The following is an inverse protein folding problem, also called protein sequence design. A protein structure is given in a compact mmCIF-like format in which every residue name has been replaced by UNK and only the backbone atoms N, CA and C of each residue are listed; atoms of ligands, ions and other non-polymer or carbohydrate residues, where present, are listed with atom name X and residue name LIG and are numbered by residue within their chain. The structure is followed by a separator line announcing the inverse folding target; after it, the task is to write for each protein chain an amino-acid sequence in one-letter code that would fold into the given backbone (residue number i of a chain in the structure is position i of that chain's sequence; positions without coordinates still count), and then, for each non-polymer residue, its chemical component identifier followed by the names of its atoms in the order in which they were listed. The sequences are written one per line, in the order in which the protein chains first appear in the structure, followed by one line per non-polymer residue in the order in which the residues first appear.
data_IF_586412995039
#
_entry.id   IF_586412995039
#
_cell.length_a   1.000
_cell.length_b   1.000
_cell.length_c   1.000
_cell.angle_alpha   90.00
_cell.angle_beta   90.00
_cell.angle_gamma   90.00
#
_symmetry.space_group_name_H-M   'P 1'
#
loop_
_entity.id
_entity.type
_entity.pdbx_description
1 polymer ?
#
# COMPACT_ATOMS: atom_id res chain seq x y z
N UNK A 1 18.65 16.06 -54.86
CA UNK A 1 18.28 14.90 -54.12
C UNK A 1 18.53 15.33 -52.91
N UNK A 2 17.48 15.81 -51.99
CA UNK A 2 17.72 16.28 -50.56
C UNK A 2 16.37 16.32 -49.51
N UNK A 3 15.29 15.88 -50.22
CA UNK A 3 13.79 15.98 -49.62
C UNK A 3 13.08 14.94 -49.10
N UNK A 4 14.11 13.48 -49.26
CA UNK A 4 13.74 12.92 -48.96
C UNK A 4 14.16 11.94 -47.33
N UNK A 5 15.41 12.86 -46.77
CA UNK A 5 16.07 12.47 -45.37
C UNK A 5 15.28 13.09 -44.42
N UNK A 6 14.72 14.51 -44.27
CA UNK A 6 13.54 14.79 -43.71
C UNK A 6 12.56 14.00 -43.53
N UNK A 7 11.81 13.14 -43.62
CA UNK A 7 10.72 12.13 -43.92
C UNK A 7 10.54 11.32 -42.73
N UNK A 8 12.27 10.89 -42.70
CA UNK A 8 12.67 9.94 -41.80
C UNK A 8 13.13 9.62 -40.37
N UNK A 9 13.28 11.28 -40.41
CA UNK A 9 13.66 11.86 -38.75
C UNK A 9 12.43 12.02 -38.07
N UNK A 10 11.54 12.39 -38.64
CA UNK A 10 9.95 12.68 -38.23
C UNK A 10 9.45 11.53 -37.75
N UNK A 11 9.37 10.12 -38.33
CA UNK A 11 8.81 9.21 -37.90
C UNK A 11 9.98 8.64 -36.71
N UNK A 12 11.35 9.15 -36.54
CA UNK A 12 12.07 8.34 -35.20
C UNK A 12 11.26 9.01 -33.97
N UNK A 13 10.63 9.92 -34.23
CA UNK A 13 10.56 11.44 -32.76
C UNK A 13 8.96 10.85 -32.27
N UNK A 14 8.27 9.91 -33.26
CA UNK A 14 6.59 9.66 -32.56
C UNK A 14 6.85 8.09 -32.30
N UNK A 15 8.24 7.58 -31.98
CA UNK A 15 8.12 6.54 -31.06
C UNK A 15 8.71 7.08 -29.52
N UNK A 16 7.34 7.90 -29.27
CA UNK A 16 7.44 8.38 -27.66
C UNK A 16 7.59 6.97 -27.06
N UNK A 17 8.32 7.46 -25.40
CA UNK A 17 8.19 6.06 -24.86
C UNK A 17 7.02 5.67 -24.44
N UNK A 18 6.58 4.67 -24.99
CA UNK A 18 5.87 3.78 -24.60
C UNK A 18 6.49 3.03 -23.45
N UNK A 19 6.00 3.35 -21.98
CA UNK A 19 6.36 2.76 -20.58
C UNK A 19 5.26 1.57 -20.97
N UNK A 20 6.07 0.62 -21.27
CA UNK A 20 5.62 -0.76 -21.10
C UNK A 20 4.66 -1.07 -19.99
N UNK A 21 3.25 -1.00 -19.26
CA UNK A 21 3.05 -1.00 -18.20
C UNK A 21 3.33 -2.38 -17.64
N UNK A 22 3.24 -2.56 -16.03
CA UNK A 22 3.52 -3.17 -15.87
C UNK A 22 2.27 -4.82 -15.83
N UNK A 23 3.06 -6.07 -15.72
CA UNK A 23 2.43 -7.22 -16.31
C UNK A 23 1.87 -8.01 -14.62
N UNK A 24 3.11 -7.41 -13.71
CA UNK A 24 2.85 -7.57 -12.16
C UNK A 24 3.09 -6.86 -11.24
N UNK A 25 2.61 -7.03 -10.06
CA UNK A 25 2.80 -6.40 -8.79
C UNK A 25 3.53 -7.06 -7.73
N UNK A 26 4.12 -6.57 -7.24
CA UNK A 26 4.55 -7.21 -5.56
C UNK A 26 3.67 -6.13 -4.64
N UNK A 27 2.59 -6.87 -3.77
CA UNK A 27 1.90 -6.60 -2.91
C UNK A 27 2.65 -6.64 -1.41
N UNK A 28 3.24 -5.54 -0.72
CA UNK A 28 3.29 -5.58 0.59
C UNK A 28 2.27 -5.13 1.28
N UNK A 29 2.27 -5.21 2.84
CA UNK A 29 1.77 -4.47 3.71
C UNK A 29 2.54 -4.23 4.99
N UNK A 30 2.30 -3.04 5.40
CA UNK A 30 2.93 -2.77 6.85
C UNK A 30 2.23 -1.42 7.51
N UNK A 31 2.71 -1.56 8.93
CA UNK A 31 2.04 -0.77 9.86
C UNK A 31 3.19 0.33 10.63
N UNK A 32 2.89 1.26 11.04
CA UNK A 32 3.54 1.88 12.07
C UNK A 32 3.99 1.17 13.17
N UNK A 33 4.67 1.27 13.27
CA UNK A 33 4.96 0.14 14.94
C UNK A 33 3.93 0.70 16.15
N UNK A 34 3.14 1.69 16.44
CA UNK A 34 2.26 2.32 17.07
C UNK A 34 0.94 2.08 16.81
N UNK A 35 0.96 1.48 15.61
CA UNK A 35 -0.78 1.36 14.73
C UNK A 35 -0.93 -0.23 14.41
N UNK A 36 -0.50 -1.54 14.88
CA UNK A 36 -1.13 -2.46 14.20
C UNK A 36 -2.48 -2.93 13.87
N UNK A 37 -2.47 -3.50 12.93
CA UNK A 37 -4.20 -3.58 12.48
C UNK A 37 -4.34 -4.58 11.67
N UNK A 38 -5.91 -5.24 12.13
CA UNK A 38 -6.56 -6.25 11.23
C UNK A 38 -6.89 -5.48 9.92
N UNK A 39 -6.53 -6.03 8.42
CA UNK A 39 -6.91 -5.83 7.15
C UNK A 39 -7.88 -6.77 7.04
N UNK A 40 -9.15 -6.16 6.83
CA UNK A 40 -10.41 -6.80 6.83
C UNK A 40 -10.53 -7.22 4.90
N UNK A 41 -10.28 -5.94 4.24
CA UNK A 41 -10.34 -6.15 2.84
C UNK A 41 -9.23 -4.72 1.95
N UNK A 42 -8.67 -5.29 0.99
CA UNK A 42 -8.03 -4.58 0.17
C UNK A 42 -8.15 -4.58 -1.00
N UNK A 43 -7.66 -3.39 -1.77
CA UNK A 43 -8.07 -3.79 -3.10
C UNK A 43 -7.00 -2.50 -3.43
N UNK A 44 -6.22 -3.20 -4.53
CA UNK A 44 -5.62 -2.35 -5.90
C UNK A 44 -6.12 -2.95 -7.15
N UNK A 45 -6.57 -1.46 -7.99
CA UNK A 45 -7.15 -1.88 -9.22
C UNK A 45 -6.34 -2.93 -9.70
N UNK A 46 -7.15 -3.75 -11.12
CA UNK A 46 -6.35 -4.80 -11.74
C UNK A 46 -5.46 -6.00 -11.46
N UNK A 47 -5.59 -5.53 -9.59
CA UNK A 47 -4.83 -6.83 -8.41
C UNK A 47 -5.97 -7.91 -8.16
N UNK A 48 -5.36 -9.20 -8.12
CA UNK A 48 -6.47 -10.25 -7.55
C UNK A 48 -5.55 -10.48 -6.07
N UNK A 49 -5.94 -9.63 -5.39
CA UNK A 49 -5.17 -10.23 -3.76
C UNK A 49 -6.01 -11.51 -3.39
N UNK A 50 -4.94 -12.37 -2.88
CA UNK A 50 -5.36 -13.99 -2.38
C UNK A 50 -5.97 -13.95 -0.96
N UNK A 51 -6.20 -13.25 -0.24
CA UNK A 51 -7.01 -13.45 1.19
C UNK A 51 -7.72 -12.40 1.34
N UNK A 52 -8.51 -12.44 2.08
CA UNK A 52 -10.10 -11.98 2.84
C UNK A 52 -9.25 -11.50 4.24
N UNK A 53 -8.15 -11.64 4.94
CA UNK A 53 -8.03 -11.17 5.87
C UNK A 53 -6.86 -11.13 6.55
N UNK A 54 -5.68 -10.09 6.77
CA UNK A 54 -4.72 -10.37 7.33
C UNK A 54 -4.57 -8.81 8.77
N UNK A 55 -3.42 -9.89 9.40
CA UNK A 55 -2.88 -8.93 10.49
C UNK A 55 -1.80 -8.38 10.14
N UNK A 56 -1.40 -7.12 10.42
CA UNK A 56 -0.18 -6.33 9.48
C UNK A 56 0.12 -5.27 11.12
N UNK A 57 1.61 -5.75 10.59
CA UNK A 57 2.51 -5.41 11.92
C UNK A 57 3.69 -4.68 11.23
N UNK A 58 4.57 -3.46 11.75
CA UNK A 58 5.73 -3.12 11.31
C UNK A 58 6.05 -1.96 11.99
N UNK A 59 7.34 -1.57 11.23
CA UNK A 59 7.79 -0.06 11.73
C UNK A 59 8.08 0.93 10.52
N UNK A 60 7.07 0.85 10.05
CA UNK A 60 7.06 1.53 8.98
C UNK A 60 7.29 3.18 8.49
N UNK A 61 7.26 3.32 9.59
CA UNK A 61 7.84 5.09 10.26
C UNK A 61 9.27 5.30 10.23
N UNK A 62 10.20 3.90 10.39
CA UNK A 62 11.09 3.78 10.59
C UNK A 62 12.11 3.35 9.10
N UNK A 63 12.86 4.66 8.89
CA UNK A 63 13.66 4.86 7.64
C UNK A 63 14.24 3.62 7.53
N UNK A 64 14.97 2.86 8.83
CA UNK A 64 15.81 2.03 8.56
C UNK A 64 15.51 0.51 8.32
N UNK A 65 14.49 0.33 8.56
CA UNK A 65 13.52 -0.89 8.31
C UNK A 65 12.68 -1.08 7.47
N UNK A 66 13.21 -1.97 6.98
CA UNK A 66 12.21 -2.57 5.37
C UNK A 66 10.64 -2.51 5.73
N UNK A 67 10.15 -1.97 4.88
CA UNK A 67 8.47 -1.62 4.92
C UNK A 67 7.88 -2.72 4.17
N UNK A 68 8.74 -3.56 3.36
CA UNK A 68 8.10 -4.70 2.37
C UNK A 68 8.45 -6.18 3.22
N UNK A 69 8.35 -6.33 4.73
CA UNK A 69 8.55 -7.49 5.47
C UNK A 69 7.60 -8.58 5.10
N UNK A 70 7.69 -8.96 3.44
CA UNK A 70 6.76 -9.91 2.89
C UNK A 70 6.19 -9.55 1.52
N UNK A 71 6.03 -9.84 0.70
CA UNK A 71 5.13 -9.67 -0.50
C UNK A 71 4.62 -10.63 -1.63
N UNK A 72 3.01 -10.51 -1.92
CA UNK A 72 2.71 -11.09 -2.53
C UNK A 72 3.23 -10.88 -4.00
N UNK A 73 3.71 -11.71 -5.00
CA UNK A 73 3.79 -11.68 -6.02
C UNK A 73 2.49 -11.93 -7.11
N UNK A 74 1.39 -10.95 -7.84
CA UNK A 74 0.58 -10.88 -8.37
C UNK A 74 0.36 -10.25 -9.29
N UNK A 75 -0.34 -11.34 -10.71
CA UNK A 75 -0.72 -10.88 -11.78
C UNK A 75 -1.25 -8.89 -11.80
N UNK A 76 -1.08 -8.50 -12.30
CA UNK A 76 -1.66 -6.81 -12.70
C UNK A 76 -2.51 -6.74 -14.19
N UNK A 77 -3.79 -6.47 -14.41
CA UNK A 77 -4.22 -6.44 -15.49
C UNK A 77 -4.99 -4.92 -15.81
N UNK A 78 -4.49 -3.92 -15.05
CA UNK A 78 -4.93 -2.40 -14.92
C UNK A 78 -4.84 -2.10 -16.34
N UNK A 79 -4.35 -2.39 -17.20
CA UNK A 79 -3.46 -1.85 -18.48
C UNK A 79 -3.40 -0.74 -18.17
N UNK A 80 -3.29 0.43 -19.41
CA UNK A 80 -2.77 1.82 -19.90
C UNK A 80 -3.65 2.85 -19.30
N UNK A 81 -3.71 2.58 -17.71
CA UNK A 81 -4.42 3.45 -16.97
C UNK A 81 -3.07 4.87 -16.36
N UNK A 82 -3.71 6.78 -16.33
CA UNK A 82 -3.30 7.26 -15.71
C UNK A 82 -3.36 6.87 -13.87
N UNK A 83 -3.89 6.84 -13.44
CA UNK A 83 -4.21 6.28 -12.01
C UNK A 83 -4.76 5.44 -11.90
N UNK A 84 -4.20 4.42 -10.43
CA UNK A 84 -5.09 3.24 -10.35
C UNK A 84 -5.69 3.43 -9.07
N UNK A 85 -7.34 3.32 -8.91
CA UNK A 85 -7.29 2.22 -7.38
C UNK A 85 -7.08 2.14 -6.43
N UNK A 86 -6.70 2.17 -4.76
CA UNK A 86 -6.00 1.75 -4.03
C UNK A 86 -6.94 1.73 -2.62
N UNK A 87 -7.66 1.04 -2.18
CA UNK A 87 -8.66 0.76 -0.95
C UNK A 87 -8.62 -0.12 0.35
N UNK A 88 -8.90 0.22 1.45
CA UNK A 88 -8.75 -0.76 2.40
C UNK A 88 -10.02 -0.79 3.65
N UNK A 89 -10.05 -1.57 3.79
CA UNK A 89 -10.83 -1.48 5.42
C UNK A 89 -10.23 -2.25 6.06
N UNK A 90 -9.77 -1.77 7.43
CA UNK A 90 -9.45 -2.29 8.53
C UNK A 90 -9.50 -2.28 9.98
N UNK A 91 -9.23 -2.67 11.31
CA UNK A 91 -9.37 -2.28 12.36
C UNK A 91 -8.12 -1.99 12.86
N UNK A 92 -8.07 -1.18 13.65
CA UNK A 92 -6.44 -0.86 14.42
C UNK A 92 -6.81 -2.04 16.04
N UNK A 93 -6.01 -2.75 16.40
CA UNK A 93 -6.06 -3.68 17.48
C UNK A 93 -5.79 -3.00 18.41
N UNK A 94 -5.38 -1.73 18.58
CA UNK A 94 -5.06 -1.25 20.16
C UNK A 94 -6.18 -0.47 20.88
N UNK A 95 -7.29 0.06 20.00
CA UNK A 95 -8.38 0.28 20.05
C UNK A 95 -9.31 0.31 19.51
N UNK A 96 -9.73 -0.86 18.87
CA UNK A 96 -10.99 -1.46 18.26
C UNK A 96 -11.64 -0.74 17.09
N UNK A 97 -10.76 0.47 16.57
CA UNK A 97 -11.35 0.99 15.46
C UNK A 97 -11.56 0.72 14.00
N UNK A 98 -12.81 0.67 13.66
CA UNK A 98 -12.41 0.74 12.59
C UNK A 98 -12.42 1.77 11.27
N UNK A 99 -11.72 1.62 10.18
CA UNK A 99 -12.18 2.42 9.30
C UNK A 99 -11.99 2.10 7.93
N UNK A 100 -12.13 3.11 6.59
CA UNK A 100 -12.12 2.79 5.17
C UNK A 100 -11.25 3.90 4.78
N UNK A 101 -10.24 3.60 3.31
CA UNK A 101 -9.97 4.64 2.93
C UNK A 101 -9.76 4.21 1.51
N UNK A 102 -9.70 5.59 1.04
CA UNK A 102 -9.70 4.98 -1.08
C UNK A 102 -8.65 6.20 -1.59
N UNK A 103 -7.40 5.52 -1.73
CA UNK A 103 -6.79 6.61 -2.81
C UNK A 103 -5.98 6.16 -4.44
N UNK A 104 -5.93 7.22 -4.69
CA UNK A 104 -5.56 7.31 -6.31
C UNK A 104 -3.82 7.50 -6.02
N UNK A 105 -3.23 6.42 -7.28
CA UNK A 105 -1.55 6.46 -6.89
C UNK A 105 -1.41 6.35 -8.90
N UNK A 106 -0.58 6.84 -9.51
CA UNK A 106 0.17 6.88 -10.57
C UNK A 106 1.18 5.58 -10.79
N UNK A 107 0.72 4.61 -11.84
CA UNK A 107 1.77 3.68 -12.04
C UNK A 107 2.77 3.64 -12.75
N UNK A 108 3.22 5.47 -12.90
CA UNK A 108 4.50 5.66 -13.53
C UNK A 108 5.56 5.56 -12.98
N UNK A 109 4.62 6.55 -11.15
CA UNK A 109 5.48 6.79 -9.99
C UNK A 109 5.85 5.13 -9.10
N UNK A 110 5.46 3.87 -9.65
CA UNK A 110 5.93 3.21 -8.98
C UNK A 110 7.42 2.27 -9.30
N UNK A 111 7.73 2.01 -8.86
CA UNK A 111 9.36 1.43 -8.33
C UNK A 111 9.01 0.00 -9.20
N UNK A 112 10.09 -0.07 -10.30
CA UNK A 112 9.86 -1.10 -10.64
C UNK A 112 11.00 -2.67 -10.66
N UNK A 113 11.01 -3.58 -10.47
CA UNK A 113 12.39 -4.09 -10.37
C UNK A 113 13.09 -4.33 -12.30
N UNK A 114 14.05 -5.27 -12.10
CA UNK A 114 14.02 -5.47 -13.72
C UNK A 114 13.64 -6.64 -14.30
N UNK A 115 12.75 -7.17 -13.82
CA UNK A 115 11.32 -8.15 -14.67
C UNK A 115 9.99 -6.73 -14.71
N UNK A 116 10.12 -6.04 -15.17
CA UNK A 116 8.83 -4.52 -15.17
C UNK A 116 8.13 -5.24 -14.22
N UNK A 117 8.18 -5.79 -12.74
CA UNK A 117 7.28 -5.79 -11.97
C UNK A 117 7.11 -4.66 -11.04
N UNK A 118 5.70 -4.34 -10.81
CA UNK A 118 5.88 -3.10 -9.74
C UNK A 118 5.85 -3.11 -8.28
N UNK A 119 6.41 -2.35 -7.59
CA UNK A 119 6.45 -2.51 -5.80
C UNK A 119 5.35 -1.67 -5.70
N UNK A 120 3.97 -2.11 -4.81
CA UNK A 120 2.80 -1.38 -4.11
C UNK A 120 3.07 -1.58 -2.52
N UNK A 121 3.28 -1.10 -1.60
CA UNK A 121 2.61 -1.35 -0.23
C UNK A 121 1.90 -0.79 -0.20
N UNK A 122 1.04 -1.12 1.04
CA UNK A 122 0.00 -0.52 1.67
C UNK A 122 0.02 -0.42 3.34
N UNK A 123 -0.05 0.53 3.98
CA UNK A 123 0.43 1.05 4.98
C UNK A 123 -0.28 2.08 5.63
N UNK A 124 -0.40 1.23 7.01
CA UNK A 124 -1.37 1.24 7.84
C UNK A 124 -0.50 2.42 9.68
N UNK A 125 -1.19 3.53 9.42
CA UNK A 125 -0.62 4.48 10.70
C UNK A 125 -2.09 4.53 11.38
N UNK A 126 -1.84 5.02 12.93
CA UNK A 126 -2.47 5.42 13.49
C UNK A 126 -3.58 6.85 13.05
N UNK A 127 -5.37 6.43 13.81
CA UNK A 127 -5.96 7.19 13.89
C UNK A 127 -6.37 7.36 12.08
N UNK A 128 -6.48 5.98 11.58
CA UNK A 128 -6.66 6.00 9.98
C UNK A 128 -6.27 6.13 9.30
N UNK A 129 -5.02 6.44 9.51
CA UNK A 129 -4.00 7.13 8.14
C UNK A 129 -3.39 5.81 7.11
N UNK A 130 -3.91 6.30 6.32
CA UNK A 130 -3.87 5.13 4.79
C UNK A 130 -2.50 5.92 3.95
N UNK A 131 -1.52 4.81 3.50
CA UNK A 131 -0.41 5.49 2.99
C UNK A 131 -0.80 4.68 1.70
N UNK A 132 -0.64 4.99 0.41
CA UNK A 132 -0.15 3.96 -0.72
C UNK A 132 1.75 4.35 -1.15
N UNK A 133 2.68 3.28 -0.66
CA UNK A 133 3.80 3.50 -1.18
C UNK A 133 4.52 2.66 -2.15
N UNK A 134 5.83 3.33 -2.38
CA UNK A 134 6.65 2.28 -3.45
C UNK A 134 7.77 2.07 -2.56
N UNK A 135 8.50 0.60 -2.76
CA UNK A 135 9.60 -0.03 -2.20
C UNK A 135 10.43 -0.47 -3.31
N UNK A 136 11.51 -0.64 -2.74
CA UNK A 136 12.37 -1.06 -4.10
C UNK A 136 12.35 -2.81 -3.48
N UNK A 137 12.74 -3.81 -4.50
CA UNK A 137 12.95 -5.39 -4.17
C UNK A 137 14.09 -5.82 -3.54
N UNK A 138 14.92 -4.82 -3.41
CA UNK A 138 16.60 -4.70 -2.72
C UNK A 138 16.63 -3.61 -1.47
N UNK A 139 18.06 -3.67 -1.61
CA UNK A 139 18.40 -2.29 -0.84
C UNK A 139 17.71 -0.96 -0.90
N UNK A 140 17.52 -0.46 0.05
CA UNK A 140 16.56 1.31 -0.53
C UNK A 140 16.10 1.45 0.60
N UNK A 141 15.06 3.22 0.31
CA UNK A 141 14.31 3.81 1.18
C UNK A 141 13.30 3.69 0.14
N UNK A 142 12.24 3.21 0.76
CA UNK A 142 10.85 3.08 0.26
C UNK A 142 10.53 4.49 -0.09
N UNK A 143 9.62 4.99 -0.86
CA UNK A 143 9.01 6.60 -1.13
C UNK A 143 7.03 6.10 -0.90
N UNK A 144 6.69 7.34 -0.09
CA UNK A 144 5.24 7.67 0.16
C UNK A 144 4.63 8.11 -1.17
N UNK A 145 3.46 8.12 -2.13
CA UNK A 145 3.03 8.41 -3.31
C UNK A 145 1.91 9.08 -2.94
N UNK A 146 0.88 8.54 -2.07
CA UNK A 146 -0.15 9.48 -1.80
C UNK A 146 -0.61 8.93 -0.35
N UNK A 147 -1.05 9.75 0.40
CA UNK A 147 -1.79 9.39 1.84
C UNK A 147 -2.83 9.93 2.08
N UNK A 148 -3.65 9.50 2.66
CA UNK A 148 -5.23 9.84 2.93
C UNK A 148 -5.39 9.53 4.72
N UNK A 149 -6.83 10.52 5.50
CA UNK A 149 -7.37 9.61 6.70
C UNK A 149 -8.14 9.37 6.26
N UNK A 150 -8.41 8.02 6.38
CA UNK A 150 -9.52 7.09 6.54
C UNK A 150 -10.69 7.58 7.22
N UNK A 151 -11.67 7.37 6.86
CA UNK A 151 -13.36 7.32 7.55
C UNK A 151 -13.49 6.29 8.69
N UNK A 152 -14.05 7.62 9.53
CA UNK A 152 -14.15 6.22 10.55
C UNK A 152 -15.89 5.35 10.14
N UNK A 153 -15.43 3.87 10.54
CA UNK A 153 -16.81 2.80 10.42
C UNK A 153 -17.40 2.46 11.44
N UNK A 154 -18.15 3.38 12.66
CA UNK A 154 -18.17 2.84 14.03
C UNK A 154 -19.30 1.89 13.68
N UNK A 155 -19.66 0.87 13.10
CA UNK A 155 -20.69 0.11 13.11
C UNK A 155 -20.05 -1.36 12.57
N UNK A 156 -18.51 -0.96 12.46
CA UNK A 156 -17.76 -2.18 11.74
C UNK A 156 -16.57 -2.10 13.30
N UNK A 157 -16.70 -1.15 14.24
CA UNK A 157 -15.75 -1.52 15.49
C UNK A 157 -15.73 -2.71 15.94
N UNK A 158 -14.79 -3.15 16.42
CA UNK A 158 -14.69 -4.65 17.03
C UNK A 158 -13.73 -5.24 17.73
N UNK A 159 -14.02 -5.65 18.96
CA UNK A 159 -12.84 -6.16 19.74
C UNK A 159 -12.19 -7.05 19.14
N UNK A 160 -10.87 -7.22 18.67
CA UNK A 160 -10.33 -8.10 18.00
C UNK A 160 -9.55 -8.92 18.48
N UNK A 161 -9.57 -9.16 20.27
CA UNK A 161 -8.86 -9.75 21.62
C UNK A 161 -9.65 -10.93 21.58
N UNK A 162 -11.16 -11.19 21.33
CA UNK A 162 -12.30 -11.63 21.04
C UNK A 162 -12.06 -13.36 19.73
N UNK A 163 -11.41 -12.92 19.14
CA UNK A 163 -10.81 -13.82 17.47
C UNK A 163 -9.34 -14.13 17.40
N UNK A 164 -8.35 -14.15 18.93
CA UNK A 164 -7.09 -14.77 18.78
C UNK A 164 -6.93 -15.83 17.83
N UNK A 165 -7.96 -16.46 17.72
CA UNK A 165 -8.11 -18.17 17.12
C UNK A 165 -8.74 -18.28 15.70
N UNK A 166 -9.42 -16.98 15.21
CA UNK A 166 -9.72 -16.91 13.88
C UNK A 166 -8.61 -16.22 12.80
N UNK A 167 -7.73 -15.41 13.09
CA UNK A 167 -7.06 -14.65 12.34
C UNK A 167 -5.36 -15.07 12.87
N UNK A 168 -4.57 -15.70 11.39
CA UNK A 168 -3.26 -16.23 11.79
C UNK A 168 -2.48 -14.83 12.56
N UNK A 169 -1.41 -15.16 13.45
CA UNK A 169 -0.63 -13.95 13.88
C UNK A 169 -1.21 -13.03 14.35
N UNK A 170 -2.34 -12.88 15.15
CA UNK A 170 -3.41 -12.71 15.50
C UNK A 170 -3.10 -12.33 17.39
N UNK A 171 -3.17 -13.64 17.81
CA UNK A 171 -2.52 -13.86 19.35
C UNK A 171 -0.80 -13.59 19.28
N UNK A 172 0.08 -13.01 18.58
CA UNK A 172 1.02 -12.92 18.32
C UNK A 172 1.03 -11.56 18.78
N UNK A 173 0.68 -10.91 17.49
CA UNK A 173 0.41 -9.28 17.31
C UNK A 173 0.18 -8.57 18.66
N UNK A 174 -1.23 -9.28 19.31
CA UNK A 174 -1.54 -8.59 20.52
C UNK A 174 -1.01 -9.09 21.98
N UNK A 175 0.53 -9.48 21.77
CA UNK A 175 0.92 -9.91 22.86
C UNK A 175 2.40 -8.87 23.05
N UNK A 176 2.86 -8.60 21.70
CA UNK A 176 3.53 -7.66 21.52
C UNK A 176 3.62 -6.31 22.68
N UNK A 177 4.40 -5.41 23.34
CA UNK A 177 4.29 -4.40 23.71
C UNK A 177 4.90 -3.04 22.94
N UNK A 178 3.60 -2.44 21.97
CA UNK A 178 3.53 -1.81 21.08
C UNK A 178 3.90 0.05 21.85
N UNK A 179 5.00 0.69 21.23
CA UNK A 179 5.11 2.11 21.55
C UNK A 179 3.81 2.77 21.90
N UNK A 180 3.44 3.61 22.45
CA UNK A 180 2.50 4.60 22.88
C UNK A 180 2.39 5.31 21.11
N UNK A 181 1.11 5.46 20.73
CA UNK A 181 0.71 6.78 19.45
C UNK A 181 1.40 7.88 20.01
N UNK A 182 2.15 8.30 18.93
CA UNK A 182 2.23 10.30 19.33
C UNK A 182 1.22 11.28 19.50
N UNK A 183 1.56 12.26 20.30
CA UNK A 183 0.73 13.23 20.17
C UNK A 183 0.50 14.26 19.22
N UNK A 184 1.04 14.03 18.64
CA UNK A 184 0.65 14.37 16.78
C UNK A 184 1.27 13.54 15.55
N UNK A 185 0.22 13.72 15.16
CA UNK A 185 0.01 12.27 14.38
C UNK A 185 -0.79 13.10 12.77
N UNK A 186 -0.27 12.40 11.46
CA UNK A 186 -0.72 13.27 10.32
C UNK A 186 -2.50 13.04 10.17
N UNK A 187 -3.21 12.15 10.45
CA UNK A 187 -4.43 12.02 10.97
C UNK A 187 -4.79 12.70 12.38
N UNK A 188 -5.88 13.40 12.31
CA UNK A 188 -6.10 13.83 13.85
C UNK A 188 -6.90 12.29 14.50
N UNK A 189 -6.74 12.39 15.46
CA UNK A 189 -7.31 11.60 16.39
C UNK A 189 -9.33 12.13 16.52
N UNK A 190 -9.63 10.77 16.56
CA UNK A 190 -11.07 11.11 16.11
C UNK A 190 -12.04 11.26 17.31
N UNK A 191 -13.16 12.36 17.45
CA UNK A 191 -13.55 12.53 18.34
C UNK A 191 -14.50 11.52 19.03
N UNK A 192 -14.20 11.30 20.39
CA UNK A 192 -15.17 9.98 21.06
C UNK A 192 -16.83 9.72 20.58
#
# INVERSE_FOLDING_TARGET
MTKVWAALMAMLALTGCWKEAPTQANLSMASYSYSPVLVTEAKVEGLKIPFNTTVVTGEAEDANIPRNLGAYTLSWSAGNKDTIAVSAKWVELLTDRAWEASLEVSPDDLMRNSLNTASITLIFGPNGQFVAGTDPSDTGSGKDLASECGTRTPTQDRDISAEVDAHALLAEALRFDYPPVPDQTTCPEPAS
#
